data_IF_049278120750
#
_entry.id   IF_049278120750
#
_cell.length_a   1.000
_cell.length_b   1.000
_cell.length_c   1.000
_cell.angle_alpha   90.00
_cell.angle_beta   90.00
_cell.angle_gamma   90.00
#
_symmetry.space_group_name_H-M   'P 1'
#
loop_
_entity.id
_entity.type
_entity.pdbx_description
1 polymer ?
#
# COMPACT_ATOMS: atom_id res chain seq x y z
N UNK A 1 -19.79 14.57 3.27
CA UNK A 1 -18.85 14.71 3.83
C UNK A 1 -18.63 13.37 4.12
N UNK A 2 -17.34 13.06 4.49
CA UNK A 2 -16.81 11.73 5.09
C UNK A 2 -16.45 11.59 6.30
N UNK A 3 -17.19 10.80 7.17
CA UNK A 3 -16.57 10.46 8.64
C UNK A 3 -15.50 9.86 9.21
N UNK A 4 -14.74 10.64 9.87
CA UNK A 4 -13.36 10.05 10.13
C UNK A 4 -13.60 8.86 11.48
N UNK A 5 -13.01 7.85 11.96
CA UNK A 5 -12.89 7.07 12.96
C UNK A 5 -11.71 7.02 13.58
N UNK A 6 -12.03 6.74 15.15
CA UNK A 6 -10.73 6.87 15.38
C UNK A 6 -10.42 5.32 15.30
N UNK A 7 -9.06 4.95 15.61
CA UNK A 7 -8.24 3.61 15.62
C UNK A 7 -8.98 2.60 16.93
N UNK A 8 -9.09 3.03 18.02
CA UNK A 8 -9.72 2.53 19.24
C UNK A 8 -11.16 2.26 19.07
N UNK A 9 -12.27 3.34 18.53
CA UNK A 9 -13.34 2.82 17.94
C UNK A 9 -13.61 1.93 16.89
N UNK A 10 -12.39 1.47 15.85
CA UNK A 10 -12.61 0.46 15.15
C UNK A 10 -12.44 -0.71 15.71
N UNK A 11 -10.93 -0.61 16.64
CA UNK A 11 -10.71 -2.01 17.49
C UNK A 11 -11.60 -2.48 18.22
N UNK A 12 -12.49 -1.53 19.06
CA UNK A 12 -14.04 -1.70 19.97
C UNK A 12 -14.96 -2.59 18.91
N UNK A 13 -15.11 -2.24 18.04
CA UNK A 13 -16.50 -2.56 17.14
C UNK A 13 -15.69 -3.93 16.60
N UNK A 14 -14.97 -4.33 15.98
CA UNK A 14 -14.14 -5.35 16.07
C UNK A 14 -14.41 -6.63 16.74
N UNK A 15 -14.33 -6.04 18.21
CA UNK A 15 -14.24 -7.15 18.90
C UNK A 15 -15.98 -7.31 19.55
N UNK A 16 -16.23 -6.26 19.28
CA UNK A 16 -18.23 -6.51 19.36
C UNK A 16 -18.93 -7.60 18.16
N UNK A 17 -19.87 -8.49 18.84
CA UNK A 17 -20.21 -9.62 17.95
C UNK A 17 -21.77 -8.83 17.68
N UNK A 18 -22.11 -7.73 18.14
CA UNK A 18 -23.01 -7.08 18.07
C UNK A 18 -23.15 -5.97 16.72
N UNK A 19 -21.92 -5.96 16.12
CA UNK A 19 -22.00 -4.58 15.21
C UNK A 19 -21.31 -5.18 14.25
N UNK A 20 -21.92 -5.43 12.95
CA UNK A 20 -20.97 -5.80 11.42
C UNK A 20 -20.06 -4.31 11.12
N UNK A 21 -18.66 -4.39 11.45
CA UNK A 21 -17.80 -3.48 10.56
C UNK A 21 -17.09 -4.59 9.30
N UNK A 22 -16.96 -3.60 8.28
CA UNK A 22 -15.75 -4.48 7.07
C UNK A 22 -15.07 -2.84 6.85
N UNK A 23 -13.83 -3.94 7.36
CA UNK A 23 -12.41 -2.91 7.35
C UNK A 23 -11.28 -3.02 5.68
N UNK A 24 -11.57 -1.98 5.04
CA UNK A 24 -11.37 -2.02 3.60
C UNK A 24 -9.64 -1.76 3.53
N UNK A 25 -8.72 -2.11 3.28
CA UNK A 25 -7.61 -2.03 3.14
C UNK A 25 -7.14 -1.68 1.32
N UNK A 26 -6.92 0.15 1.07
CA UNK A 26 -6.62 0.24 -0.17
C UNK A 26 -5.08 0.07 -0.49
N UNK A 27 -3.96 -0.03 0.48
CA UNK A 27 -2.70 -0.33 0.69
C UNK A 27 -2.19 -1.44 -0.39
N UNK A 28 -1.08 -1.77 -1.00
CA UNK A 28 -0.18 -2.28 -2.08
C UNK A 28 -0.54 -3.77 -1.26
N UNK A 29 -1.14 -5.00 -1.74
CA UNK A 29 -1.64 -6.29 -1.81
C UNK A 29 0.26 -6.88 -0.72
N UNK A 30 1.38 -6.27 -0.99
CA UNK A 30 2.62 -6.07 -0.40
C UNK A 30 2.52 -5.80 0.96
N UNK A 31 2.15 -4.36 1.59
CA UNK A 31 1.64 -3.79 2.51
C UNK A 31 1.14 -4.63 3.22
N UNK A 32 0.04 -4.71 2.74
CA UNK A 32 -1.14 -5.98 3.56
C UNK A 32 -0.56 -7.24 4.17
N UNK A 33 0.20 -7.61 3.20
CA UNK A 33 0.55 -9.34 3.66
C UNK A 33 1.60 -9.35 4.66
N UNK A 34 2.04 -7.50 5.23
CA UNK A 34 3.67 -7.51 6.02
C UNK A 34 2.43 -7.18 7.52
N UNK A 35 1.33 -6.66 7.65
CA UNK A 35 0.51 -6.66 8.64
C UNK A 35 -0.56 -5.74 8.06
N UNK A 36 -2.15 -5.93 8.67
CA UNK A 36 -3.56 -5.11 8.67
C UNK A 36 -4.44 -5.49 9.78
N UNK A 37 -5.48 -4.72 9.56
CA UNK A 37 -6.07 -5.01 10.62
C UNK A 37 -7.08 -6.17 10.54
N UNK A 38 -7.34 -6.75 11.73
CA UNK A 38 -7.94 -7.92 11.53
C UNK A 38 -9.38 -7.94 10.95
N UNK A 39 -9.38 -9.02 10.07
CA UNK A 39 -10.82 -9.20 9.20
C UNK A 39 -10.64 -8.20 8.09
N UNK A 40 -9.58 -7.57 7.89
CA UNK A 40 -9.87 -6.35 6.55
C UNK A 40 -9.90 -7.18 5.25
N UNK A 41 -10.11 -6.77 3.98
CA UNK A 41 -10.26 -6.84 3.16
C UNK A 41 -9.59 -5.78 2.34
N UNK A 42 -8.57 -6.88 1.49
CA UNK A 42 -7.32 -5.91 0.71
C UNK A 42 -7.78 -5.46 -0.60
N UNK A 43 -8.02 -4.42 -0.80
CA UNK A 43 -8.76 -3.45 -2.20
C UNK A 43 -7.48 -2.32 -2.48
N UNK A 44 -6.65 -2.46 -2.93
CA UNK A 44 -5.89 -1.60 -3.57
C UNK A 44 -6.61 -0.15 -4.39
N UNK A 45 -6.13 1.46 -4.15
CA UNK A 45 -7.47 1.63 -4.31
C UNK A 45 -7.16 2.27 -5.86
N UNK A 46 -6.07 2.06 -7.00
CA UNK A 46 -6.44 1.90 -7.95
C UNK A 46 -7.57 0.90 -9.11
N UNK A 47 -7.73 -0.34 -7.66
CA UNK A 47 -8.65 -1.46 -8.15
C UNK A 47 -9.96 -1.10 -7.96
N UNK A 48 -10.00 -0.35 -6.62
CA UNK A 48 -11.37 -0.66 -5.96
C UNK A 48 -12.60 0.03 -7.01
N UNK A 49 -12.73 1.27 -7.85
CA UNK A 49 -13.97 1.34 -9.18
C UNK A 49 -13.93 0.02 -9.47
N UNK A 50 -13.32 -1.32 -9.83
CA UNK A 50 -13.56 -2.05 -10.76
C UNK A 50 -14.07 -2.90 -9.67
N UNK A 51 -13.34 -3.22 -8.53
CA UNK A 51 -13.60 -4.45 -7.59
C UNK A 51 -15.09 -3.90 -6.74
N UNK A 52 -15.31 -2.89 -6.50
CA UNK A 52 -16.49 -2.44 -5.48
C UNK A 52 -17.87 -3.11 -5.51
N UNK A 53 -18.20 -4.14 -6.47
CA UNK A 53 -19.41 -4.92 -7.30
C UNK A 53 -18.77 -6.37 -6.95
N UNK A 54 -17.83 -6.55 -6.80
CA UNK A 54 -17.25 -7.85 -6.31
C UNK A 54 -17.46 -8.71 -4.78
N UNK A 55 -17.85 -7.31 -3.95
CA UNK A 55 -18.42 -7.50 -2.24
C UNK A 55 -19.60 -7.02 -2.03
N UNK A 56 -19.99 -7.90 -1.46
CA UNK A 56 -21.31 -7.61 -0.19
C UNK A 56 -20.88 -6.49 0.82
N UNK A 57 -21.71 -5.60 0.39
CA UNK A 57 -21.28 -4.63 1.61
C UNK A 57 -22.46 -4.48 2.47
N UNK A 58 -22.75 -5.32 2.48
CA UNK A 58 -24.30 -5.49 4.24
C UNK A 58 -24.15 -5.40 5.68
N UNK A 59 -22.42 -4.73 5.50
CA UNK A 59 -22.25 -4.50 6.99
C UNK A 59 -22.69 -3.14 7.35
N UNK A 60 -22.49 -2.60 8.82
CA UNK A 60 -23.05 -1.94 9.30
C UNK A 60 -22.57 -0.78 9.19
N UNK A 61 -20.71 -0.66 9.01
CA UNK A 61 -20.26 0.09 8.67
C UNK A 61 -18.55 -0.33 7.62
N UNK A 62 -18.62 0.68 7.15
CA UNK A 62 -17.06 0.28 6.31
C UNK A 62 -16.43 1.25 6.23
N UNK A 63 -15.53 0.48 7.00
CA UNK A 63 -13.84 1.29 7.26
C UNK A 63 -12.70 1.29 6.04
N UNK A 64 -12.85 2.31 5.68
CA UNK A 64 -11.58 2.48 4.32
C UNK A 64 -10.22 3.24 5.30
N UNK A 65 -9.09 2.25 5.15
CA UNK A 65 -7.74 2.27 5.31
C UNK A 65 -6.43 2.87 4.49
N UNK A 66 -5.82 3.75 4.95
CA UNK A 66 -4.64 3.61 3.89
C UNK A 66 -3.38 3.95 4.71
N UNK A 67 -2.30 4.41 4.49
CA UNK A 67 -0.91 4.13 5.05
C UNK A 67 -1.03 5.75 6.01
N UNK A 68 -1.85 6.77 5.97
CA UNK A 68 -1.70 7.69 6.77
C UNK A 68 -3.17 8.58 6.92
N UNK A 69 -4.25 8.00 6.03
CA UNK A 69 -5.53 8.83 6.23
C UNK A 69 -6.16 9.62 5.46
N UNK A 70 -5.18 9.70 5.00
CA UNK A 70 -5.71 10.59 3.50
C UNK A 70 -6.09 10.46 1.85
N UNK A 71 -5.15 9.27 1.56
CA UNK A 71 -6.45 8.47 0.26
C UNK A 71 -7.67 7.73 0.79
N UNK A 72 -7.19 6.92 2.11
CA UNK A 72 -9.06 6.77 2.42
C UNK A 72 -10.12 7.70 2.79
N UNK A 73 -10.07 8.76 2.53
CA UNK A 73 -11.09 9.68 2.52
C UNK A 73 -11.59 9.66 0.89
N UNK A 74 -10.98 9.01 0.43
CA UNK A 74 -10.88 9.56 -1.48
C UNK A 74 -11.68 8.12 -1.61
N UNK A 75 -11.17 7.02 -1.40
CA UNK A 75 -11.45 5.09 -1.31
C UNK A 75 -12.83 5.63 -0.54
N UNK A 76 -13.51 6.52 0.51
CA UNK A 76 -14.83 6.05 1.17
C UNK A 76 -15.74 7.09 0.57
N UNK A 77 -15.43 8.17 -0.01
CA UNK A 77 -16.13 8.75 -0.91
C UNK A 77 -16.47 8.21 -2.21
N UNK A 78 -15.83 7.55 -2.74
CA UNK A 78 -15.87 6.44 -3.62
C UNK A 78 -17.20 5.60 -3.94
N UNK A 79 -16.69 4.70 -2.50
CA UNK A 79 -17.23 3.49 -1.86
C UNK A 79 -18.76 4.45 -1.57
N UNK A 80 -18.90 4.99 -1.15
CA UNK A 80 -20.40 5.43 -1.03
C UNK A 80 -20.91 6.21 -2.13
N UNK A 81 -20.06 6.45 -3.33
CA UNK A 81 -20.96 6.63 -4.52
C UNK A 81 -21.21 5.45 -5.03
N UNK A 82 -21.40 4.43 -4.97
CA UNK A 82 -21.59 2.88 -5.56
C UNK A 82 -22.51 2.78 -5.05
N UNK A 83 -23.56 2.11 -5.84
CA UNK A 83 -25.28 1.72 -5.40
C UNK A 83 -24.87 0.36 -4.24
N UNK A 84 -26.17 0.14 -3.44
CA UNK A 84 -25.83 -0.80 -2.83
C UNK A 84 -25.15 -0.12 -1.23
N UNK A 85 -24.13 0.60 -1.25
CA UNK A 85 -23.31 1.46 0.53
C UNK A 85 -24.33 2.84 0.58
N UNK A 86 -24.39 2.46 1.41
CA UNK A 86 -24.68 3.83 2.35
C UNK A 86 -23.59 4.77 2.35
N UNK A 87 -23.84 6.31 2.17
CA UNK A 87 -22.35 6.80 2.06
C UNK A 87 -22.25 7.19 3.81
N UNK A 88 -23.67 7.23 4.23
CA UNK A 88 -23.55 7.69 5.84
C UNK A 88 -22.74 6.61 6.52
N UNK A 89 -22.68 4.81 5.86
CA UNK A 89 -21.92 4.06 7.01
C UNK A 89 -20.28 3.96 6.20
N UNK A 90 -19.65 4.95 5.23
CA UNK A 90 -18.53 5.10 5.54
C UNK A 90 -17.55 5.63 5.66
N UNK A 91 -17.38 5.03 6.41
CA UNK A 91 -15.82 5.87 7.30
C UNK A 91 -14.61 6.16 6.59
N UNK A 92 -13.74 7.16 6.73
CA UNK A 92 -12.11 6.56 7.08
C UNK A 92 -11.66 6.76 8.22
N UNK A 93 -10.34 5.58 8.31
CA UNK A 93 -9.39 5.35 9.73
C UNK A 93 -8.73 6.82 9.39
N UNK A 94 -8.59 7.36 11.22
CA UNK A 94 -7.91 8.97 11.56
C UNK A 94 -6.73 8.06 11.29
N UNK A 95 -5.71 8.79 10.66
CA UNK A 95 -4.16 8.62 10.72
C UNK A 95 -3.91 7.53 10.00
N UNK A 96 -4.74 6.62 9.71
CA UNK A 96 -4.37 5.44 8.47
C UNK A 96 -4.26 4.41 9.46
N UNK A 97 -3.63 3.16 8.82
CA UNK A 97 -2.79 1.98 9.21
C UNK A 97 -1.85 2.58 10.31
N UNK A 98 -1.12 3.64 10.15
CA UNK A 98 -0.18 3.94 10.98
C UNK A 98 -0.07 4.28 12.07
N UNK A 99 -1.62 4.56 12.51
CA UNK A 99 -1.60 4.86 13.76
C UNK A 99 -2.72 3.53 14.48
N UNK A 100 -2.73 2.62 14.02
CA UNK A 100 -3.39 1.21 14.14
C UNK A 100 -2.79 0.68 15.61
N UNK A 101 -2.75 0.53 16.83
CA UNK A 101 -2.19 0.34 18.12
C UNK A 101 -2.66 -1.34 18.28
N UNK A 102 -3.60 -1.47 17.93
CA UNK A 102 -4.59 -3.44 17.84
C UNK A 102 -3.24 -3.89 17.13
N UNK A 103 -4.14 -5.18 17.59
CA UNK A 103 -3.00 -6.53 16.64
C UNK A 103 -3.50 -6.34 15.02
N UNK A 104 -2.37 -6.89 14.93
CA UNK A 104 -2.36 -7.34 13.05
C UNK A 104 -2.22 -8.54 12.38
N UNK A 105 -2.84 -8.84 11.41
CA UNK A 105 -3.22 -9.73 11.05
C UNK A 105 -2.26 -10.24 9.55
N UNK A 106 -1.56 -11.31 8.96
CA UNK A 106 -0.54 -10.67 8.60
C UNK A 106 -1.01 -12.61 7.66
N UNK A 107 -0.50 -12.30 6.07
CA UNK A 107 -0.69 -13.05 5.41
C UNK A 107 -1.31 -12.49 3.72
N UNK A 108 -1.47 -13.68 2.96
CA UNK A 108 -2.21 -13.49 1.63
C UNK A 108 -3.04 -12.98 1.86
N UNK A 109 -3.82 -11.52 0.94
CA UNK A 109 -5.37 -11.40 0.78
C UNK A 109 -6.40 -12.65 0.69
N UNK A 110 -7.42 -12.70 1.41
CA UNK A 110 -8.06 -13.70 1.25
C UNK A 110 -8.86 -14.47 -0.26
N UNK A 111 -8.58 -13.61 -0.85
CA UNK A 111 -9.35 -13.80 -2.43
C UNK A 111 -8.29 -14.09 -3.39
N UNK A 112 -8.53 -15.17 -3.22
CA UNK A 112 -7.52 -16.42 -4.36
C UNK A 112 -8.09 -15.59 -6.08
N UNK A 113 -7.59 -14.68 -6.45
CA UNK A 113 -7.30 -14.40 -7.74
C UNK A 113 -6.65 -12.74 -7.72
N UNK A 114 -5.42 -12.32 -7.11
CA UNK A 114 -4.75 -11.45 -7.56
C UNK A 114 -3.66 -11.62 -8.34
N UNK A 115 -4.16 -11.13 -9.31
CA UNK A 115 -3.01 -11.03 -10.95
C UNK A 115 -1.69 -10.30 -10.20
N UNK A 116 -0.34 -10.63 -11.16
CA UNK A 116 0.94 -10.81 -10.92
C UNK A 116 1.02 -9.34 -10.45
N UNK A 117 1.51 -8.89 -9.27
CA UNK A 117 2.38 -7.44 -8.69
C UNK A 117 2.91 -7.38 -10.11
N UNK A 118 3.28 -6.05 -10.28
CA UNK A 118 4.00 -5.49 -11.50
C UNK A 118 5.71 -5.10 -10.59
N UNK A 119 6.86 -5.94 -11.25
CA UNK A 119 7.80 -5.97 -10.51
C UNK A 119 8.39 -4.96 -10.34
N UNK A 120 8.77 -3.41 -9.36
CA UNK A 120 9.29 -2.85 -9.81
C UNK A 120 10.57 -3.25 -9.27
N UNK A 121 11.49 -3.93 -10.32
CA UNK A 121 12.96 -3.84 -10.12
C UNK A 121 14.31 -3.11 -9.34
N UNK A 122 15.08 -3.94 -8.42
CA UNK A 122 15.59 -3.10 -7.51
C UNK A 122 16.82 -2.64 -8.65
N UNK A 123 17.03 -1.34 -8.24
CA UNK A 123 17.83 -0.59 -9.05
C UNK A 123 18.75 -0.53 -6.86
N UNK A 124 20.03 -1.22 -7.00
CA UNK A 124 21.04 -0.83 -6.78
C UNK A 124 21.96 -0.14 -7.47
N UNK A 125 22.48 0.94 -7.14
CA UNK A 125 22.98 2.36 -7.45
C UNK A 125 24.31 2.34 -6.31
N UNK A 126 25.03 0.69 -6.41
CA UNK A 126 26.37 0.68 -6.40
C UNK A 126 27.36 1.71 -6.87
N UNK A 127 27.41 3.09 -6.39
CA UNK A 127 28.39 4.05 -6.72
C UNK A 127 29.43 3.86 -6.28
N UNK A 128 30.89 2.94 -6.48
CA UNK A 128 32.22 2.84 -6.19
C UNK A 128 33.16 2.53 -7.29
N UNK A 129 34.37 3.16 -7.61
CA UNK A 129 34.64 4.71 -7.88
C UNK A 129 35.04 4.18 -8.91
N UNK A 130 35.52 4.71 -9.88
CA UNK A 130 36.11 4.83 -11.52
C UNK A 130 37.89 5.12 -10.86
N UNK A 131 38.41 4.03 -11.15
CA UNK A 131 40.12 4.23 -10.98
C UNK A 131 40.36 4.43 -12.68
N UNK A 132 40.68 4.99 -13.27
CA UNK A 132 40.90 5.82 -14.69
C UNK A 132 42.75 4.70 -14.82
N UNK A 133 42.26 3.28 -15.50
CA UNK A 133 43.69 2.77 -16.45
C UNK A 133 44.17 3.88 -17.26
N UNK A 134 44.90 4.47 -16.79
CA UNK A 134 46.07 5.14 -17.97
C UNK A 134 47.65 4.96 -18.12
N UNK A 135 47.90 3.50 -18.83
CA UNK A 135 49.44 3.47 -19.21
C UNK A 135 49.24 2.76 -20.77
N UNK A 136 49.67 2.71 -21.52
CA UNK A 136 50.67 1.76 -21.65
C UNK A 136 52.28 2.64 -22.80
N UNK A 137 53.47 2.14 -21.95
CA UNK A 137 54.57 1.71 -22.99
C UNK A 137 55.29 2.77 -23.69
N UNK A 138 56.48 3.23 -22.93
CA UNK A 138 57.48 3.61 -23.82
C UNK A 138 58.41 2.76 -24.16
N UNK A 139 58.70 3.12 -25.54
CA UNK A 139 59.49 2.94 -26.82
C UNK A 139 59.58 3.13 -27.85
N UNK A 140 60.62 3.83 -27.90
CA UNK A 140 61.03 3.91 -29.10
C UNK A 140 62.79 4.52 -29.13
N UNK A 141 63.79 4.17 -29.95
CA UNK A 141 65.06 4.23 -30.16
C UNK A 141 65.65 5.20 -30.75
N UNK A 142 66.51 6.67 -30.44
CA UNK A 142 67.73 7.34 -31.39
C UNK A 142 66.83 8.07 -32.89
N UNK A 143 68.41 8.92 -33.06
CA UNK A 143 69.46 8.69 -33.00
C UNK A 143 69.75 9.89 -32.99
N UNK A 144 71.09 10.35 -32.55
CA UNK A 144 72.18 10.76 -32.82
C UNK A 144 72.43 11.90 -33.60
N UNK A 145 72.96 13.37 -33.61
CA UNK A 145 73.79 14.03 -34.56
C UNK A 145 74.05 15.11 -34.26
N UNK A 146 75.27 15.61 -34.71
CA UNK A 146 75.75 16.63 -34.02
C UNK A 146 75.75 18.31 -34.83
N UNK A 147 76.63 19.06 -34.05
CA UNK A 147 77.03 19.91 -34.25
C UNK A 147 77.30 21.54 -33.59
#
# INVERSE_FOLDING_TARGET
>A
MVREVDPDEVQSKLASDDEEVTVVDIRSPRQFALGHVPGAINVPLPELPRRVDAYDWDADEVVAVCPHGESSIQAARLLGSYEGIHADAVASLAGGYREWDGDLETGAPASETAAPAAEADGGTNDEGPEARDEGPEARDEGPEAPF
#
